data_IF_760728161640
#
_entry.id   IF_760728161640
#
_cell.length_a   1.000
_cell.length_b   1.000
_cell.length_c   1.000
_cell.angle_alpha   90.00
_cell.angle_beta   90.00
_cell.angle_gamma   90.00
#
_symmetry.space_group_name_H-M   'P 1'
#
loop_
_entity.id
_entity.type
_entity.pdbx_description
1 polymer ?
#
# COMPACT_ATOMS: atom_id res chain seq x y z
N UNK A 1 21.10 -14.78 27.04
CA UNK A 1 19.41 -14.78 26.24
C UNK A 1 19.45 -13.36 26.10
N UNK A 2 19.35 -13.04 24.51
CA UNK A 2 19.17 -11.97 24.26
C UNK A 2 18.03 -11.11 24.30
N UNK A 3 17.80 -10.16 24.56
CA UNK A 3 16.57 -9.67 24.61
C UNK A 3 15.77 -8.83 23.65
N UNK A 4 15.32 -10.22 22.69
CA UNK A 4 14.61 -9.81 21.78
C UNK A 4 12.98 -8.94 22.36
N UNK A 5 13.07 -7.67 22.02
CA UNK A 5 11.94 -6.91 22.64
C UNK A 5 11.99 -5.88 23.13
N UNK A 6 13.68 -5.40 22.84
CA UNK A 6 13.71 -3.68 23.20
C UNK A 6 13.48 -2.80 21.95
N UNK A 7 12.21 -2.05 22.08
CA UNK A 7 11.87 -1.23 20.74
C UNK A 7 12.52 0.15 21.16
N UNK A 8 13.55 0.19 20.31
CA UNK A 8 14.61 1.60 20.71
C UNK A 8 13.75 2.39 19.44
N UNK A 9 13.66 4.20 19.59
CA UNK A 9 13.57 4.66 18.72
C UNK A 9 14.50 5.03 17.66
N UNK A 10 14.25 5.08 16.40
CA UNK A 10 15.12 5.44 15.28
C UNK A 10 15.31 6.74 14.63
N UNK A 11 13.83 7.20 15.08
CA UNK A 11 14.07 8.82 14.31
C UNK A 11 12.26 9.52 14.68
N UNK A 12 12.09 10.22 15.02
CA UNK A 12 10.81 11.53 14.53
C UNK A 12 11.25 12.35 13.62
N UNK A 13 10.19 12.15 12.57
CA UNK A 13 9.44 12.91 11.58
C UNK A 13 8.91 13.70 12.25
N UNK A 14 8.83 15.05 12.11
CA UNK A 14 8.17 16.49 12.23
C UNK A 14 7.23 16.72 10.87
N UNK A 15 6.27 17.76 10.81
CA UNK A 15 6.04 18.17 10.39
C UNK A 15 5.18 17.63 9.01
N UNK A 16 4.44 15.98 9.37
CA UNK A 16 3.84 15.27 8.13
C UNK A 16 2.45 15.49 8.23
N UNK A 17 1.91 15.64 7.05
CA UNK A 17 0.44 15.92 6.89
C UNK A 17 -0.46 14.12 6.76
N UNK A 18 -0.45 13.15 7.61
CA UNK A 18 -0.79 11.97 7.55
C UNK A 18 -1.57 11.88 8.66
N UNK A 19 -2.63 11.76 8.89
CA UNK A 19 -3.86 10.56 9.78
C UNK A 19 -3.40 8.92 10.12
N UNK A 20 -3.45 8.36 9.05
CA UNK A 20 -3.03 6.87 9.24
C UNK A 20 -1.92 6.69 8.33
N UNK A 21 -1.15 5.45 8.96
CA UNK A 21 0.00 4.46 8.40
C UNK A 21 -0.05 3.44 8.39
N UNK A 22 0.73 3.48 7.20
CA UNK A 22 0.21 1.78 6.93
C UNK A 22 1.60 1.04 6.00
N UNK A 23 2.35 0.25 7.09
CA UNK A 23 3.52 -0.37 6.84
C UNK A 23 3.34 -1.67 5.86
N UNK A 24 4.48 -1.77 4.86
CA UNK A 24 4.73 -2.77 4.26
C UNK A 24 5.02 -3.75 4.58
N UNK A 25 4.01 -4.99 4.61
CA UNK A 25 4.36 -6.61 5.28
C UNK A 25 6.22 -6.74 5.12
N UNK A 26 6.56 -6.07 4.49
CA UNK A 26 9.01 -6.29 4.70
C UNK A 26 9.09 -5.53 5.54
N UNK A 27 8.47 -4.53 5.73
CA UNK A 27 9.14 -3.85 7.04
C UNK A 27 10.17 -2.28 6.40
N UNK A 28 10.77 -2.59 5.15
CA UNK A 28 11.01 -1.46 4.70
C UNK A 28 10.55 -0.11 4.38
N UNK A 29 9.07 -0.25 4.07
CA UNK A 29 8.72 1.03 3.72
C UNK A 29 7.11 1.16 4.53
N UNK A 30 6.58 2.59 4.67
CA UNK A 30 5.84 3.26 5.48
C UNK A 30 4.90 4.02 4.16
N UNK A 31 3.33 4.25 4.61
CA UNK A 31 3.00 5.05 3.68
C UNK A 31 2.18 5.83 4.63
N UNK A 32 2.70 7.16 4.51
CA UNK A 32 1.53 7.91 5.25
C UNK A 32 0.87 8.68 4.44
N UNK A 33 -0.76 8.34 4.70
CA UNK A 33 -1.68 8.60 4.44
C UNK A 33 -2.42 10.06 5.26
N UNK A 34 -3.13 10.44 4.57
CA UNK A 34 -3.81 11.72 4.90
C UNK A 34 -5.37 12.05 4.08
N UNK A 35 -5.83 10.53 4.86
CA UNK A 35 -7.33 9.79 4.44
C UNK A 35 -8.36 10.89 4.90
N UNK A 36 -9.71 10.38 4.12
CA UNK A 36 -10.95 11.56 4.28
C UNK A 36 -11.01 12.68 4.27
N UNK A 37 -10.49 13.18 3.04
CA UNK A 37 -10.78 14.75 2.57
C UNK A 37 -9.66 16.09 3.81
N UNK A 38 -9.11 15.56 4.76
CA UNK A 38 -8.64 16.30 5.44
C UNK A 38 -7.29 16.55 5.03
N UNK A 39 -6.74 16.16 4.05
CA UNK A 39 -5.20 16.16 3.55
C UNK A 39 -5.63 16.39 2.16
N UNK A 40 -6.89 16.42 1.54
CA UNK A 40 -6.92 15.99 0.03
C UNK A 40 -6.19 14.97 -0.40
N UNK A 41 -6.23 13.90 0.46
CA UNK A 41 -6.03 12.70 -0.02
C UNK A 41 -4.26 12.22 -0.03
N UNK A 42 -3.49 13.36 0.26
CA UNK A 42 -2.01 13.21 0.38
C UNK A 42 -1.87 11.79 0.79
N UNK A 43 -1.03 10.96 -0.65
CA UNK A 43 -0.08 9.89 0.08
C UNK A 43 0.95 10.05 -0.32
N UNK A 44 1.96 9.59 1.71
CA UNK A 44 3.46 9.68 1.12
C UNK A 44 4.25 8.55 1.63
N UNK A 45 5.00 7.87 0.44
CA UNK A 45 5.83 7.14 0.63
C UNK A 45 6.95 7.28 1.31
N UNK A 46 7.12 6.24 2.42
CA UNK A 46 8.25 6.98 2.99
C UNK A 46 9.64 5.38 3.53
N UNK A 47 10.63 5.73 2.78
CA UNK A 47 11.32 4.94 2.98
C UNK A 47 12.13 5.34 4.45
N UNK A 48 11.95 3.76 4.88
CA UNK A 48 12.42 4.32 6.85
C UNK A 48 14.23 3.64 6.84
N UNK A 49 14.77 2.83 5.91
CA UNK A 49 16.14 2.54 6.02
C UNK A 49 16.57 4.04 5.31
N UNK A 50 16.42 4.49 4.41
CA UNK A 50 17.21 5.57 3.65
C UNK A 50 16.62 7.09 4.55
N UNK A 51 15.71 6.82 5.46
CA UNK A 51 15.07 7.59 6.00
C UNK A 51 14.50 8.97 4.95
N UNK A 52 14.22 8.94 3.73
CA UNK A 52 13.45 9.34 2.87
C UNK A 52 11.91 9.40 2.24
N UNK A 53 11.92 10.54 1.70
CA UNK A 53 10.19 10.44 1.13
C UNK A 53 11.21 9.85 -0.50
N UNK A 54 10.13 8.95 -0.71
CA UNK A 54 10.43 8.35 -1.75
C UNK A 54 9.76 9.43 -3.23
N UNK A 55 8.13 9.17 -2.82
CA UNK A 55 7.19 9.86 -3.42
C UNK A 55 6.28 10.75 -2.46
N UNK A 56 5.49 11.75 -2.93
CA UNK A 56 4.21 11.70 -2.52
C UNK A 56 3.19 11.76 -3.76
N UNK A 57 1.92 10.90 -3.88
CA UNK A 57 0.59 10.97 -4.61
C UNK A 57 0.11 11.24 -3.91
N UNK A 58 -1.09 11.24 -4.87
CA UNK A 58 -2.64 12.11 -4.02
C UNK A 58 -3.55 11.21 -4.75
N UNK A 59 -4.66 11.00 -3.76
CA UNK A 59 -5.95 9.99 -4.20
C UNK A 59 -6.82 10.55 -3.36
N UNK A 60 -7.22 11.64 -4.08
CA UNK A 60 -8.53 13.26 -3.29
C UNK A 60 -9.75 12.40 -2.76
N UNK A 61 -10.42 11.09 -3.13
CA UNK A 61 -11.02 10.16 -2.36
C UNK A 61 -10.91 8.91 -1.65
N UNK A 62 -9.94 8.80 -1.61
CA UNK A 62 -9.17 7.69 -0.77
C UNK A 62 -9.49 7.98 0.65
N UNK A 63 -10.23 6.60 1.36
CA UNK A 63 -10.44 6.27 2.87
C UNK A 63 -9.35 4.65 2.85
N UNK A 64 -9.09 4.02 1.94
CA UNK A 64 -8.72 2.61 2.41
C UNK A 64 -7.36 2.71 1.64
N UNK A 65 -6.62 2.08 2.32
CA UNK A 65 -5.37 2.01 1.87
C UNK A 65 -4.41 0.43 2.21
N UNK A 66 -4.23 -0.42 1.04
CA UNK A 66 -4.12 -1.97 1.76
C UNK A 66 -2.84 -2.10 0.65
N UNK A 67 -1.57 -2.85 1.68
CA UNK A 67 -0.51 -3.31 1.03
C UNK A 67 -0.80 -4.58 0.32
N UNK A 68 0.09 -4.88 -0.50
CA UNK A 68 -0.01 -6.66 -1.19
C UNK A 68 0.64 -7.19 -0.42
N UNK A 69 0.28 -8.48 0.26
CA UNK A 69 1.29 -9.89 0.86
C UNK A 69 2.74 -9.27 0.70
N UNK A 70 3.01 -9.60 -0.56
CA UNK A 70 4.43 -9.36 -1.13
C UNK A 70 4.94 -7.96 -0.51
N UNK A 71 4.60 -6.93 -0.45
CA UNK A 71 4.63 -5.52 -0.32
C UNK A 71 5.44 -4.64 -1.35
N UNK A 72 5.00 -5.39 -2.92
CA UNK A 72 5.69 -4.70 -3.84
C UNK A 72 4.48 -3.99 -4.54
N UNK A 73 3.32 -3.56 -3.95
CA UNK A 73 1.99 -2.82 -4.81
C UNK A 73 1.20 -2.20 -3.68
N UNK A 74 0.74 -1.13 -3.70
CA UNK A 74 -0.22 -0.74 -2.45
C UNK A 74 -1.61 -0.33 -3.38
N UNK A 75 -2.94 -0.68 -2.60
CA UNK A 75 -3.63 0.15 -2.98
C UNK A 75 -4.59 0.87 -2.24
N UNK A 76 -5.13 1.73 -2.86
CA UNK A 76 -5.98 2.32 -2.21
C UNK A 76 -7.42 2.93 -3.16
N UNK A 77 -8.27 2.70 -2.26
CA UNK A 77 -9.48 3.00 -2.54
C UNK A 77 -10.84 3.86 -1.53
N UNK A 78 -11.47 3.89 -2.15
CA UNK A 78 -12.75 4.67 -2.05
C UNK A 78 -13.73 3.82 -1.38
N UNK A 79 -14.02 3.43 -0.18
CA UNK A 79 -15.09 2.23 0.29
C UNK A 79 -16.18 2.75 1.20
N UNK A 80 -17.53 2.33 1.04
CA UNK A 80 -18.65 2.64 1.66
C UNK A 80 -18.94 1.64 2.51
N UNK A 81 -19.71 2.17 4.09
CA UNK A 81 -20.15 1.08 4.81
C UNK A 81 -21.42 0.18 3.90
N UNK A 82 -21.71 -1.30 4.51
CA UNK A 82 -22.28 -1.38 3.94
C UNK A 82 -24.16 -0.92 3.82
N UNK A 83 -24.62 -0.33 4.96
CA UNK A 83 -25.67 0.41 5.13
C UNK A 83 -26.08 1.25 4.18
N UNK A 84 -25.06 2.38 3.35
CA UNK A 84 -24.83 2.93 2.70
C UNK A 84 -24.83 2.28 1.16
N UNK A 85 -23.82 1.21 1.16
CA UNK A 85 -23.94 0.82 -0.06
C UNK A 85 -25.70 0.15 -0.60
N UNK A 86 -26.60 -0.19 0.22
CA UNK A 86 -27.70 -1.44 0.06
C UNK A 86 -28.53 0.19 -0.08
N UNK A 87 -28.68 1.67 0.65
CA UNK A 87 -29.47 2.61 0.19
C UNK A 87 -28.83 2.99 -1.16
N UNK A 88 -27.99 2.70 -1.52
CA UNK A 88 -27.25 3.78 -2.71
C UNK A 88 -27.44 2.61 -4.06
N UNK A 89 -27.67 1.61 -3.41
CA UNK A 89 -27.87 0.44 -4.42
C UNK A 89 -28.56 0.79 -6.17
N UNK A 90 -27.64 0.88 -7.35
CA UNK A 90 -28.03 1.22 -8.73
C UNK A 90 -28.02 2.64 -9.03
N UNK A 91 -27.49 3.33 -8.15
CA UNK A 91 -26.57 4.44 -8.21
C UNK A 91 -25.45 4.86 -8.81
N UNK A 92 -25.29 5.52 -10.00
CA UNK A 92 -23.90 5.56 -10.31
C UNK A 92 -23.18 6.48 -9.15
N UNK A 93 -21.90 5.69 -8.82
CA UNK A 93 -21.00 6.60 -8.50
C UNK A 93 -20.19 7.54 -8.99
N UNK A 94 -19.63 8.43 -7.69
CA UNK A 94 -18.85 9.65 -8.17
C UNK A 94 -17.70 9.13 -9.08
N UNK A 95 -17.16 9.44 -9.93
CA UNK A 95 -16.24 9.49 -10.95
C UNK A 95 -15.08 9.36 -10.16
N UNK A 96 -14.74 9.85 -9.03
CA UNK A 96 -13.79 10.00 -8.50
C UNK A 96 -13.82 8.79 -7.37
N UNK A 97 -15.01 7.83 -7.28
CA UNK A 97 -14.52 6.85 -6.36
C UNK A 97 -13.99 5.67 -7.26
N UNK A 98 -13.25 5.32 -7.66
CA UNK A 98 -11.98 4.83 -8.24
C UNK A 98 -11.27 3.80 -6.86
N UNK A 99 -10.47 2.92 -7.85
CA UNK A 99 -9.02 2.16 -6.68
C UNK A 99 -8.16 2.53 -8.17
N UNK A 100 -6.81 2.80 -6.88
CA UNK A 100 -5.86 3.06 -7.93
C UNK A 100 -4.41 2.33 -7.30
N UNK A 101 -3.95 1.51 -7.86
CA UNK A 101 -2.42 0.75 -7.55
C UNK A 101 -1.28 1.17 -7.98
N UNK A 102 -0.78 1.47 -7.00
CA UNK A 102 1.20 1.75 -7.04
C UNK A 102 1.83 0.57 -6.98
N UNK A 103 2.51 1.25 -7.31
CA UNK A 103 4.29 0.48 -6.86
C UNK A 103 4.37 0.74 -5.25
N UNK A 104 5.40 0.07 -4.32
CA UNK A 104 6.18 0.08 -3.38
C UNK A 104 6.90 1.26 -3.27
N UNK A 105 7.26 1.84 -4.72
CA UNK A 105 8.22 3.33 -4.65
C UNK A 105 6.92 4.43 -4.99
N UNK A 106 5.68 4.07 -5.07
CA UNK A 106 4.54 4.81 -5.04
C UNK A 106 4.54 5.26 -6.83
N UNK A 107 5.11 4.84 -7.88
CA UNK A 107 4.71 4.93 -8.84
C UNK A 107 3.60 4.71 -9.12
N UNK A 108 2.50 5.23 -9.88
CA UNK A 108 0.88 4.92 -10.17
C UNK A 108 1.00 4.37 -11.56
N UNK A 109 0.85 2.82 -11.40
CA UNK A 109 0.74 1.35 -11.75
C UNK A 109 -0.71 1.65 -12.82
N UNK A 110 -1.77 2.10 -12.18
CA UNK A 110 -3.33 1.56 -12.97
C UNK A 110 -4.53 2.24 -11.44
N UNK A 111 -5.62 2.71 -12.78
CA UNK A 111 -6.71 2.68 -11.52
C UNK A 111 -8.15 2.33 -12.50
N UNK A 112 -9.13 1.49 -11.72
CA UNK A 112 -10.39 1.46 -11.99
C UNK A 112 -11.25 2.26 -11.87
N UNK A 113 -11.99 2.36 -12.82
CA UNK A 113 -13.33 3.03 -12.52
C UNK A 113 -14.32 2.40 -12.19
N UNK A 114 -15.01 1.98 -10.83
CA UNK A 114 -16.24 1.49 -10.65
C UNK A 114 -17.11 1.67 -11.00
N UNK A 115 -18.21 1.25 -11.51
CA UNK A 115 -19.23 1.37 -12.24
C UNK A 115 -20.49 1.97 -10.35
N UNK A 116 -20.26 1.24 -9.52
CA UNK A 116 -20.60 1.27 -8.19
C UNK A 116 -20.01 1.22 -7.10
N UNK A 117 -20.01 2.13 -6.19
CA UNK A 117 -19.51 2.01 -5.01
C UNK A 117 -18.90 0.44 -4.16
N UNK A 118 -17.33 0.90 -4.29
CA UNK A 118 -16.74 -0.58 -3.24
C UNK A 118 -17.25 -0.69 -1.55
N UNK A 119 -17.72 -1.59 -1.04
CA UNK A 119 -18.08 -1.83 0.20
C UNK A 119 -16.41 -2.23 0.75
N UNK A 120 -15.17 -3.24 0.23
CA UNK A 120 -14.51 -3.77 0.12
C UNK A 120 -13.56 -3.52 -0.44
N UNK A 121 -11.89 -3.78 -0.39
CA UNK A 121 -10.92 -3.52 -1.18
C UNK A 121 -9.92 -4.24 -0.25
N UNK A 122 -9.62 -5.77 -0.63
CA UNK A 122 -8.66 -6.50 0.03
C UNK A 122 -7.60 -7.09 -0.77
N UNK A 123 -6.23 -7.06 -0.67
CA UNK A 123 -5.15 -8.11 -2.10
C UNK A 123 -5.85 -9.59 -1.16
N UNK A 124 -5.47 -10.41 -1.84
CA UNK A 124 -5.93 -11.50 -1.80
C UNK A 124 -4.45 -12.19 -0.61
N UNK A 125 -5.14 -13.02 -0.18
CA UNK A 125 -3.83 -13.81 1.02
C UNK A 125 -3.37 -14.24 0.45
N UNK A 126 -1.69 -14.73 0.21
CA UNK A 126 -0.91 -15.76 -0.35
C UNK A 126 -1.19 -16.78 0.21
N UNK A 127 -2.07 -17.96 -0.68
CA UNK A 127 -2.00 -19.04 -0.31
C UNK A 127 -0.65 -19.91 -0.25
N UNK A 128 -0.36 -19.99 0.86
CA UNK A 128 1.06 -20.28 1.29
C UNK A 128 1.84 -21.36 0.74
N UNK A 129 2.46 -21.59 0.18
CA UNK A 129 3.86 -22.51 0.51
C UNK A 129 4.78 -22.23 1.89
N UNK A 130 5.10 -23.02 2.32
CA UNK A 130 6.11 -22.23 3.75
C UNK A 130 7.18 -21.82 2.86
N UNK A 131 7.26 -20.26 3.38
CA UNK A 131 8.49 -19.83 2.91
C UNK A 131 9.73 -20.43 3.57
N UNK A 132 10.47 -21.08 2.69
CA UNK A 132 11.88 -21.70 3.11
C UNK A 132 12.59 -20.62 2.81
N UNK A 133 14.01 -20.81 3.77
CA UNK A 133 14.97 -19.94 3.23
C UNK A 133 15.53 -21.01 1.88
N UNK A 134 15.73 -21.66 1.31
CA UNK A 134 15.42 -22.78 0.28
C UNK A 134 15.15 -21.44 -0.73
N UNK A 135 13.75 -21.15 -0.94
CA UNK A 135 12.97 -20.80 -1.84
C UNK A 135 13.68 -19.10 -2.06
N UNK A 136 13.99 -18.08 -0.71
CA UNK A 136 14.16 -17.03 -0.49
C UNK A 136 15.69 -17.03 -1.13
N UNK A 137 16.69 -18.46 -1.63
CA UNK A 137 17.72 -18.17 -2.56
C UNK A 137 17.58 -18.55 -3.73
N UNK A 138 16.63 -19.49 -4.29
CA UNK A 138 16.74 -20.00 -5.24
C UNK A 138 15.76 -18.49 -6.29
N UNK A 139 14.84 -17.72 -5.39
CA UNK A 139 14.36 -17.01 -6.00
C UNK A 139 15.41 -15.78 -6.13
N UNK A 140 16.56 -15.37 -5.45
CA UNK A 140 17.89 -14.55 -5.48
C UNK A 140 18.56 -15.18 -6.80
N UNK A 141 18.73 -16.05 -7.03
CA UNK A 141 19.28 -16.62 -8.23
C UNK A 141 18.73 -16.48 -9.22
N UNK A 142 17.47 -16.81 -9.72
CA UNK A 142 17.17 -16.51 -10.66
C UNK A 142 16.58 -14.97 -10.94
N UNK A 143 16.56 -14.20 -9.80
CA UNK A 143 17.01 -12.55 -10.44
C UNK A 143 18.33 -12.54 -11.26
N UNK A 144 19.02 -13.14 -10.58
CA UNK A 144 20.69 -12.61 -10.73
C UNK A 144 20.97 -13.03 -12.61
N UNK A 145 20.54 -14.58 -12.75
CA UNK A 145 20.39 -15.38 -14.32
C UNK A 145 19.56 -14.83 -14.80
N UNK A 146 18.43 -13.98 -14.72
CA UNK A 146 17.65 -13.45 -15.29
C UNK A 146 18.29 -12.38 -15.86
N UNK A 147 18.72 -11.37 -15.29
CA UNK A 147 19.42 -9.75 -15.57
C UNK A 147 20.62 -10.36 -16.33
N UNK A 148 21.39 -11.41 -15.85
CA UNK A 148 22.47 -11.74 -17.08
C UNK A 148 22.01 -12.00 -18.21
N UNK A 149 20.74 -12.78 -18.52
CA UNK A 149 20.83 -13.21 -19.79
C UNK A 149 20.05 -12.10 -20.97
N UNK A 150 19.97 -10.61 -20.45
CA UNK A 150 19.16 -9.71 -21.34
C UNK A 150 20.65 -9.13 -21.39
N UNK A 151 21.89 -9.46 -21.02
CA UNK A 151 23.26 -8.93 -21.83
C UNK A 151 24.83 -10.05 -22.64
#
# INVERSE_FOLDING_TARGET
MEAHGKVTELFTLHNKQANALFWSPRGKLIVLAGLKACFGGKLEFFDVERKQTIRVQQHLKANNVVWDPSGRYVATAFTIPQEEFDESYGQVGDPLERFHVWSSSGDFLYYHQCDYPLIQMDWRPYRGGIIDDDLVQKRKKFLVETAESWF
#
